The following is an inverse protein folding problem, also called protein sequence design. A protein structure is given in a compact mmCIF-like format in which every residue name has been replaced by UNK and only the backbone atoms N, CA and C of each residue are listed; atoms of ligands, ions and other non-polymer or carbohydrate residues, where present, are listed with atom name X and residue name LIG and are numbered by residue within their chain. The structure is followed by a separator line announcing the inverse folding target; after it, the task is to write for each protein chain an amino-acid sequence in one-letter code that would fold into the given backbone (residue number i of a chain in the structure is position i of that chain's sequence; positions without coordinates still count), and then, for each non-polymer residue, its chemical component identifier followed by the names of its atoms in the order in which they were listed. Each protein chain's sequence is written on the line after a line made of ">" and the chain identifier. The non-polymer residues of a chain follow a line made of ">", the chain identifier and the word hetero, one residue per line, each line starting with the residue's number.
data_IF_606115338831
#
_entry.id   IF_606115338831
#
_cell.length_a   1.000
_cell.length_b   1.000
_cell.length_c   1.000
_cell.angle_alpha   90.00
_cell.angle_beta   90.00
_cell.angle_gamma   90.00
#
_symmetry.space_group_name_H-M   'P 1'
#
loop_
_entity.id
_entity.type
_entity.pdbx_description
1 polymer ?
#
# COMPACT_ATOMS: atom_id res chain seq x y z
N UNK A 1 2.34 -7.90 -7.21
CA UNK A 1 1.43 -8.03 -6.23
C UNK A 1 0.07 -7.22 -6.02
N UNK A 2 -0.90 -7.35 -5.63
CA UNK A 2 -1.97 -6.83 -5.66
C UNK A 2 -2.55 -6.91 -4.05
N UNK A 3 -2.09 -4.96 -3.60
CA UNK A 3 -1.83 -4.36 -1.91
C UNK A 3 -3.67 -3.99 -2.09
N UNK A 4 -4.42 -4.72 -0.90
CA UNK A 4 -5.09 -4.12 -0.30
C UNK A 4 -5.19 -3.40 0.63
N UNK A 5 -6.21 -2.03 0.95
CA UNK A 5 -5.61 -1.20 2.25
C UNK A 5 -6.82 -1.86 3.32
N UNK A 6 -6.15 -1.67 4.53
CA UNK A 6 -7.36 -2.45 5.54
C UNK A 6 -8.08 -1.77 6.13
N UNK A 7 -7.98 0.02 6.38
CA UNK A 7 -9.05 0.76 6.11
C UNK A 7 -10.07 0.95 5.37
N UNK A 8 -10.11 0.93 3.88
CA UNK A 8 -10.99 1.16 2.89
C UNK A 8 -11.30 0.46 2.27
N UNK A 9 -10.77 -1.46 2.36
CA UNK A 9 -10.64 -2.14 1.55
C UNK A 9 -10.75 -1.86 0.28
N UNK A 10 -9.93 -0.59 -0.44
CA UNK A 10 -9.06 -0.27 -1.61
C UNK A 10 -8.03 -0.94 -2.23
N UNK A 11 -8.09 -1.76 -3.24
CA UNK A 11 -7.47 -2.55 -3.96
C UNK A 11 -6.23 -1.83 -5.44
N UNK A 12 -5.23 -1.97 -5.29
CA UNK A 12 -4.23 -1.54 -5.98
C UNK A 12 -3.33 -1.97 -6.14
N UNK A 13 -2.88 -1.59 -7.23
CA UNK A 13 -1.37 -2.47 -7.88
C UNK A 13 -0.07 -1.47 -7.10
N UNK A 14 0.64 -2.03 -6.43
CA UNK A 14 1.85 -1.81 -6.02
C UNK A 14 3.08 -2.49 -7.14
N UNK A 15 4.05 -1.90 -7.01
CA UNK A 15 5.62 -2.85 -7.78
C UNK A 15 6.65 -2.76 -6.41
N UNK A 16 7.17 -4.32 -6.53
CA UNK A 16 7.97 -4.85 -5.68
C UNK A 16 9.19 -3.11 -5.27
N UNK A 17 9.56 -2.48 -6.28
CA UNK A 17 10.63 -1.63 -6.29
C UNK A 17 9.48 -0.44 -5.34
N UNK A 18 8.56 0.19 -5.29
CA UNK A 18 7.93 1.15 -4.49
C UNK A 18 7.84 0.20 -3.14
N UNK A 19 7.53 -0.68 -3.00
CA UNK A 19 7.49 -1.20 -1.75
C UNK A 19 8.74 -1.04 -0.94
N UNK A 20 9.65 -1.86 -1.33
CA UNK A 20 11.34 -1.90 -1.20
C UNK A 20 11.63 -0.51 -0.54
N UNK A 21 11.55 0.31 -1.62
CA UNK A 21 11.66 2.25 -1.37
C UNK A 21 11.19 2.82 0.23
N UNK A 22 10.02 2.32 0.17
CA UNK A 22 9.18 2.92 1.47
C UNK A 22 9.48 2.10 2.65
N UNK A 23 10.60 1.23 2.28
CA UNK A 23 10.16 -0.02 3.90
C UNK A 23 9.01 -0.73 4.03
N UNK A 24 8.46 -1.15 2.38
CA UNK A 24 7.18 -2.03 3.26
C UNK A 24 5.80 -0.71 3.42
N UNK A 25 6.04 0.70 4.12
CA UNK A 25 5.45 1.10 4.41
C UNK A 25 4.17 2.05 2.71
N UNK A 26 2.77 1.91 2.54
CA UNK A 26 1.59 1.86 1.68
C UNK A 26 1.19 3.41 1.98
N UNK A 27 0.99 4.22 1.66
CA UNK A 27 0.13 5.20 1.86
C UNK A 27 -1.05 4.82 0.98
N UNK A 28 -2.28 4.95 1.12
CA UNK A 28 -3.75 4.44 0.33
C UNK A 28 -3.97 6.05 -0.38
N UNK A 29 -4.18 5.76 -1.68
CA UNK A 29 -4.56 7.16 -2.34
C UNK A 29 -6.08 7.54 -2.21
N UNK A 30 -7.04 6.28 -1.65
CA UNK A 30 -8.10 6.72 -1.39
C UNK A 30 -8.13 7.31 0.30
N UNK A 31 -8.00 6.46 1.02
CA UNK A 31 -8.19 7.50 2.34
C UNK A 31 -6.72 8.16 2.96
N UNK A 32 -5.92 7.96 2.38
CA UNK A 32 -4.67 8.70 2.63
C UNK A 32 -4.20 7.66 3.90
N UNK A 33 -4.43 6.59 4.87
CA UNK A 33 -3.89 5.89 5.74
C UNK A 33 -2.85 5.43 4.89
N UNK A 34 -1.50 5.70 6.36
CA UNK A 34 -0.83 4.99 6.27
C UNK A 34 -0.19 3.20 6.52
N UNK A 35 -0.35 2.23 5.48
CA UNK A 35 -0.20 0.73 6.52
C UNK A 35 1.16 0.56 6.13
N UNK A 36 1.66 -0.95 6.44
CA UNK A 36 2.42 -1.88 6.31
C UNK A 36 1.93 -2.81 5.48
N UNK A 37 2.72 -3.02 4.39
CA UNK A 37 2.31 -4.00 3.05
C UNK A 37 3.60 -5.26 2.78
N UNK A 38 4.24 -5.40 4.04
CA UNK A 38 5.32 -6.34 3.75
C UNK A 38 5.08 -7.57 4.19
#
# INVERSE_FOLDING_TARGET
>A
MQTQCPHCHTRFRITETQLNMAEGYVRCGVCKEVFNAH
#
